data_IF_686804162706
#
_entry.id   IF_686804162706
#
_cell.length_a   1.000
_cell.length_b   1.000
_cell.length_c   1.000
_cell.angle_alpha   90.00
_cell.angle_beta   90.00
_cell.angle_gamma   90.00
#
_symmetry.space_group_name_H-M   'P 1'
#
loop_
_entity.id
_entity.type
_entity.pdbx_description
1 polymer ?
#
# COMPACT_ATOMS: atom_id res chain seq x y z
N UNK A 1 15.00 -4.85 5.49
CA UNK A 1 13.90 -5.34 5.21
C UNK A 1 12.79 -5.33 6.33
N UNK A 2 12.78 -6.47 7.32
CA UNK A 2 11.94 -6.62 8.59
C UNK A 2 11.84 -5.42 9.03
N UNK A 3 12.35 -4.71 9.47
CA UNK A 3 12.59 -3.37 10.27
C UNK A 3 12.05 -2.57 9.60
N UNK A 4 11.98 -2.34 8.10
CA UNK A 4 11.14 -1.41 7.41
C UNK A 4 9.72 -1.79 7.12
N UNK A 5 9.35 -2.99 7.29
CA UNK A 5 7.79 -3.35 6.91
C UNK A 5 7.36 -3.07 8.41
N UNK A 6 8.19 -3.07 9.14
CA UNK A 6 7.12 -3.17 11.08
C UNK A 6 7.29 -1.39 11.37
N UNK A 7 8.08 -0.42 10.36
CA UNK A 7 7.79 0.75 10.71
C UNK A 7 6.76 1.15 9.83
N UNK A 8 6.42 0.67 8.50
CA UNK A 8 5.49 0.85 7.35
C UNK A 8 4.04 0.22 8.18
N UNK A 9 4.28 -0.57 8.89
CA UNK A 9 3.02 -1.30 9.44
C UNK A 9 2.79 -0.10 10.80
N UNK A 10 3.45 0.28 11.53
CA UNK A 10 3.18 1.54 12.64
C UNK A 10 2.50 2.74 12.00
N UNK A 11 3.25 2.99 10.25
CA UNK A 11 2.69 3.94 9.73
C UNK A 11 1.19 3.96 9.38
N UNK A 12 0.83 2.75 9.07
CA UNK A 12 -0.53 2.79 8.67
C UNK A 12 -1.45 2.15 9.36
N UNK A 13 -1.34 1.79 10.51
CA UNK A 13 -2.03 2.03 12.01
C UNK A 13 -2.77 3.06 12.75
N UNK A 14 -1.82 4.28 12.57
CA UNK A 14 -1.70 5.29 13.06
C UNK A 14 -2.56 6.38 11.68
N UNK A 15 -2.11 6.44 9.96
CA UNK A 15 -2.88 6.99 9.24
C UNK A 15 -3.19 5.53 8.24
N UNK A 16 -4.65 4.91 8.22
CA UNK A 16 -4.52 3.81 7.68
C UNK A 16 -4.88 4.69 6.10
N UNK A 17 -4.92 5.41 5.50
CA UNK A 17 -5.44 6.48 4.05
C UNK A 17 -3.91 6.90 4.40
N UNK A 18 -3.24 6.81 4.69
CA UNK A 18 -1.84 7.11 4.13
C UNK A 18 -1.30 7.00 2.43
N UNK A 19 -0.51 7.52 1.83
CA UNK A 19 -0.24 7.78 0.35
C UNK A 19 -0.82 8.72 -0.54
N UNK A 20 -1.36 7.65 -2.23
CA UNK A 20 -1.58 8.15 -2.74
C UNK A 20 -3.12 7.75 -2.83
N UNK A 21 -4.33 7.98 -2.59
CA UNK A 21 -5.49 7.60 -3.10
C UNK A 21 -5.48 7.31 -4.96
N UNK A 22 -6.26 6.43 -5.07
CA UNK A 22 -6.01 5.77 -5.95
C UNK A 22 -7.58 4.94 -6.58
N UNK A 23 -8.70 5.71 -5.56
CA UNK A 23 -10.10 5.24 -5.53
C UNK A 23 -10.44 3.64 -5.05
N UNK A 24 -11.46 3.36 -4.79
CA UNK A 24 -12.22 2.23 -4.08
C UNK A 24 -11.49 1.96 -2.87
N UNK A 25 -11.02 2.75 -2.09
CA UNK A 25 -9.89 2.33 -0.89
C UNK A 25 -8.96 2.04 -1.32
N UNK A 26 -8.60 1.90 -2.36
CA UNK A 26 -6.89 1.64 -2.70
C UNK A 26 -5.83 2.86 -2.20
N UNK A 27 -5.17 2.19 -2.17
CA UNK A 27 -4.22 3.33 -1.47
C UNK A 27 -2.72 3.20 -1.87
N UNK A 28 -1.88 3.92 -2.59
CA UNK A 28 -0.56 4.02 -2.95
C UNK A 28 0.55 4.45 -1.87
N UNK A 29 1.08 3.84 -0.91
CA UNK A 29 1.97 4.07 0.26
C UNK A 29 3.42 4.15 -0.66
N UNK A 30 4.22 5.10 -0.37
CA UNK A 30 5.49 5.16 -0.18
C UNK A 30 6.57 4.31 1.08
N UNK A 31 6.94 3.30 0.75
CA UNK A 31 8.07 2.71 1.70
C UNK A 31 9.65 3.13 1.88
N UNK A 32 10.24 3.32 2.59
CA UNK A 32 11.68 3.48 2.34
C UNK A 32 12.22 1.85 2.67
N UNK A 33 13.08 1.96 1.89
CA UNK A 33 14.12 0.32 2.21
C UNK A 33 15.50 1.27 2.74
N UNK A 34 15.51 0.81 4.16
CA UNK A 34 16.66 1.28 4.74
C UNK A 34 18.63 1.35 3.88
N UNK A 35 18.14 0.15 3.83
CA UNK A 35 19.14 -0.78 3.17
C UNK A 35 20.07 0.22 1.50
N UNK A 36 18.93 0.54 1.11
CA UNK A 36 18.50 1.80 -0.63
C UNK A 36 19.07 3.15 -0.10
N UNK A 37 19.47 3.59 1.09
CA UNK A 37 19.63 4.94 1.42
C UNK A 37 19.32 6.07 0.38
N UNK A 38 18.24 5.57 -0.30
CA UNK A 38 17.77 6.67 -0.98
C UNK A 38 15.67 7.10 -0.68
N UNK A 39 15.95 7.33 0.70
CA UNK A 39 14.67 7.25 0.91
C UNK A 39 13.52 6.91 0.65
N UNK A 40 12.06 7.38 0.59
CA UNK A 40 11.09 7.24 0.25
C UNK A 40 10.85 7.26 -1.31
N UNK A 41 11.53 7.83 -2.05
CA UNK A 41 11.56 8.64 -3.04
C UNK A 41 12.20 7.25 -4.18
N UNK A 42 13.38 6.35 -3.81
CA UNK A 42 13.69 4.99 -4.40
C UNK A 42 13.55 3.75 -3.41
N UNK A 43 12.66 3.66 -2.90
CA UNK A 43 12.52 2.56 -2.13
C UNK A 43 11.15 1.71 -2.60
N UNK A 44 10.55 0.84 -1.88
CA UNK A 44 9.44 0.69 -2.50
C UNK A 44 8.02 1.18 -2.73
N UNK A 45 6.53 0.18 -3.34
CA UNK A 45 5.46 0.93 -3.40
C UNK A 45 4.50 -0.32 -3.02
N UNK A 46 3.60 0.18 -2.05
CA UNK A 46 2.61 -0.80 -1.09
C UNK A 46 0.97 -0.46 -1.91
N UNK A 47 0.77 -0.97 -2.40
CA UNK A 47 -0.88 -1.02 -2.79
C UNK A 47 -1.55 -1.33 -1.33
N UNK A 48 -2.06 -0.80 -0.68
CA UNK A 48 -3.21 -1.26 0.20
C UNK A 48 -4.61 -1.41 -0.21
N UNK A 49 -5.85 -1.99 0.46
CA UNK A 49 -6.81 -1.78 0.43
C UNK A 49 -7.17 -1.47 1.37
N UNK A 50 -8.02 0.04 2.09
CA UNK A 50 -8.92 -0.34 3.04
C UNK A 50 -10.43 -0.84 2.97
N UNK A 51 -10.91 -1.93 3.87
CA UNK A 51 -12.20 -1.96 3.94
C UNK A 51 -12.73 -1.61 5.61
N UNK A 52 -13.74 -1.31 5.32
CA UNK A 52 -14.80 -0.26 6.81
C UNK A 52 -15.63 -1.47 6.74
N UNK A 53 -15.15 -2.24 7.93
CA UNK A 53 -16.20 -3.14 8.56
C UNK A 53 -17.00 -2.91 9.32
N UNK A 54 -17.08 -1.90 10.26
CA UNK A 54 -18.14 -1.36 11.16
C UNK A 54 -17.81 0.52 11.30
N UNK A 55 -18.43 1.02 11.88
CA UNK A 55 -18.53 2.37 11.92
C UNK A 55 -16.91 2.83 12.78
N UNK A 56 -16.67 1.99 13.65
CA UNK A 56 -15.04 1.83 14.68
C UNK A 56 -14.04 1.11 14.03
N UNK A 57 -14.46 0.15 12.89
CA UNK A 57 -13.65 -0.95 12.12
C UNK A 57 -13.26 -1.17 11.10
N UNK A 58 -12.03 -0.69 10.54
CA UNK A 58 -10.95 -0.50 9.53
C UNK A 58 -10.16 -1.70 9.41
N UNK A 59 -10.25 -2.70 8.36
CA UNK A 59 -9.06 -3.71 8.30
C UNK A 59 -8.34 -2.79 6.43
N UNK A 60 -6.84 -2.95 6.82
CA UNK A 60 -5.88 -2.68 5.62
C UNK A 60 -5.62 -4.04 5.71
N UNK A 61 -6.18 -4.04 4.08
CA UNK A 61 -4.95 -5.37 3.20
C UNK A 61 -3.97 -4.74 2.22
N UNK A 62 -2.55 -5.43 2.82
CA UNK A 62 -1.59 -5.33 1.68
C UNK A 62 -1.48 -6.81 0.55
N UNK A 63 -1.80 -5.79 -0.61
CA UNK A 63 -1.60 -6.40 -1.68
C UNK A 63 -0.60 -6.78 -2.80
N UNK A 64 0.11 -5.54 -2.81
CA UNK A 64 1.40 -5.77 -3.92
C UNK A 64 2.26 -4.74 -2.60
N UNK A 65 3.53 -5.37 -2.98
CA UNK A 65 5.11 -4.65 -2.98
C UNK A 65 5.77 -4.61 -4.04
N UNK A 66 6.23 -3.89 -4.13
CA UNK A 66 7.20 -3.84 -5.52
C UNK A 66 8.78 -2.42 -5.45
N UNK A 67 9.83 -2.96 -5.58
CA UNK A 67 10.35 -1.90 -5.49
C UNK A 67 10.70 -0.92 -6.88
N UNK A 68 10.54 0.53 -6.73
CA UNK A 68 10.52 1.58 -7.33
C UNK A 68 11.66 1.33 -8.55
N UNK A 69 12.64 0.23 -8.52
CA UNK A 69 13.76 0.31 -9.49
C UNK A 69 13.24 -0.77 -10.40
N UNK A 70 12.42 -1.66 -10.17
CA UNK A 70 12.22 -3.13 -11.10
C UNK A 70 10.81 -2.62 -11.84
N UNK A 71 10.24 -1.86 -10.87
CA UNK A 71 8.33 -1.77 -11.63
C UNK A 71 8.34 -0.45 -11.07
N UNK A 72 8.09 0.22 -12.25
CA UNK A 72 7.57 1.97 -12.17
C UNK A 72 6.43 2.25 -11.92
N UNK A 73 4.95 1.16 -11.91
CA UNK A 73 3.61 1.27 -11.75
C UNK A 73 3.02 0.47 -11.48
N UNK A 74 2.25 0.06 -10.79
CA UNK A 74 1.12 -1.00 -11.12
C UNK A 74 -0.15 -0.28 -11.97
N UNK A 75 -0.46 -1.22 -12.63
CA UNK A 75 -1.30 -0.86 -14.29
C UNK A 75 -3.16 -1.18 -13.59
N UNK A 76 -3.67 -0.50 -13.92
CA UNK A 76 -5.12 -0.19 -13.73
C UNK A 76 -5.84 -1.81 -13.48
N UNK A 77 -5.35 -2.59 -14.68
CA UNK A 77 -5.99 -4.08 -14.91
C UNK A 77 -5.42 -4.72 -13.07
N UNK A 78 -4.68 -4.83 -13.16
CA UNK A 78 -4.04 -5.48 -11.70
C UNK A 78 -5.22 -4.45 -10.45
N UNK A 79 -4.64 -3.50 -10.57
CA UNK A 79 -6.05 -2.84 -9.48
C UNK A 79 -7.08 -2.73 -9.70
N UNK A 80 -7.72 -2.90 -10.61
CA UNK A 80 -9.35 -3.87 -11.09
C UNK A 80 -9.56 -5.17 -10.65
N UNK A 81 -8.57 -6.24 -10.74
CA UNK A 81 -8.38 -7.23 -10.48
C UNK A 81 -8.51 -7.03 -8.65
N UNK A 82 -7.32 -6.57 -7.96
CA UNK A 82 -7.41 -6.37 -6.26
C UNK A 82 -8.99 -5.76 -5.76
N UNK A 83 -9.68 -5.17 -6.72
CA UNK A 83 -10.98 -4.76 -5.83
C UNK A 83 -12.03 -5.97 -6.49
N UNK A 84 -11.82 -6.84 -7.81
CA UNK A 84 -12.76 -8.25 -7.99
C UNK A 84 -12.32 -9.21 -6.84
N UNK A 85 -11.14 -9.23 -6.61
CA UNK A 85 -10.80 -10.44 -6.15
C UNK A 85 -11.54 -10.39 -4.21
N UNK A 86 -11.47 -8.41 -3.98
CA UNK A 86 -12.17 -8.17 -2.56
C UNK A 86 -13.92 -7.69 -2.61
N UNK A 87 -14.18 -8.43 -4.01
CA UNK A 87 -15.43 -8.53 -3.99
C UNK A 87 -15.78 -6.60 -4.01
N UNK A 88 -15.14 -5.98 -4.17
CA UNK A 88 -15.56 -4.76 -4.28
C UNK A 88 -16.45 -3.79 -5.74
N UNK A 89 -15.75 -4.83 -6.57
CA UNK A 89 -16.40 -4.52 -7.97
C UNK A 89 -16.75 -5.92 -8.52
#
# INVERSE_FOLDING_TARGET
MKQDLTILAAELMQNPDMGTDLGNGLHKVRMSIASKGKGKRGGARVITLIATLSKEEKEIGLHFIYDKSERENITDKELQAVLKDNGII
#
